data_IF_116054941560
#
_entry.id   IF_116054941560
#
_cell.length_a   1.000
_cell.length_b   1.000
_cell.length_c   1.000
_cell.angle_alpha   90.00
_cell.angle_beta   90.00
_cell.angle_gamma   90.00
#
_symmetry.space_group_name_H-M   'P 1'
#
loop_
_entity.id
_entity.type
_entity.pdbx_description
1 polymer ?
#
# COMPACT_ATOMS: atom_id res chain seq x y z
N UNK A 1 10.43 2.39 20.84
CA UNK A 1 11.51 2.20 19.88
C UNK A 1 10.09 2.75 18.44
N UNK A 2 10.34 3.63 17.41
CA UNK A 2 10.01 3.39 16.19
C UNK A 2 9.82 1.97 15.68
N UNK A 3 8.38 1.79 15.12
CA UNK A 3 7.84 0.80 14.72
C UNK A 3 6.95 1.49 13.39
N UNK A 4 6.84 0.67 12.48
CA UNK A 4 6.87 1.25 10.97
C UNK A 4 6.36 0.00 10.09
N UNK A 5 5.08 -0.28 10.11
CA UNK A 5 4.19 -0.97 9.37
C UNK A 5 3.84 -0.43 7.97
N UNK A 6 3.77 -1.17 6.83
CA UNK A 6 3.70 -1.24 5.22
C UNK A 6 3.21 -2.33 5.19
N UNK A 7 1.50 -1.44 4.95
CA UNK A 7 0.03 -2.33 3.98
C UNK A 7 0.27 -2.33 3.14
N UNK A 8 0.74 -3.88 2.42
CA UNK A 8 0.73 -3.82 0.67
C UNK A 8 -0.67 -3.93 0.56
N UNK A 9 -1.41 -4.14 -0.83
CA UNK A 9 -2.45 -4.21 -1.20
C UNK A 9 -2.19 -4.57 -2.96
N UNK A 10 -2.35 -3.46 -3.61
CA UNK A 10 -2.61 -3.71 -5.43
C UNK A 10 -0.82 -3.27 -5.83
N UNK A 11 -0.34 -3.06 -4.98
CA UNK A 11 1.13 -2.34 -4.98
C UNK A 11 2.60 -3.06 -4.49
N UNK A 12 2.47 -4.26 -4.95
CA UNK A 12 3.50 -5.88 -4.90
C UNK A 12 4.97 -5.18 -5.51
N UNK A 13 5.57 -4.92 -4.98
CA UNK A 13 6.33 -4.27 -5.68
C UNK A 13 7.75 -3.29 -4.54
N UNK A 14 8.92 -3.53 -4.60
CA UNK A 14 9.92 -2.42 -3.84
C UNK A 14 10.21 -1.18 -4.55
N UNK A 15 10.16 -1.32 -6.03
CA UNK A 15 10.54 -0.48 -6.98
C UNK A 15 9.41 0.51 -6.96
N UNK A 16 9.53 2.16 -6.88
CA UNK A 16 8.83 3.47 -6.87
C UNK A 16 7.78 3.03 -6.45
N UNK A 17 7.86 2.58 -4.81
CA UNK A 17 6.29 2.52 -4.06
C UNK A 17 6.87 3.59 -3.12
N UNK A 18 5.25 4.74 -3.04
CA UNK A 18 5.91 5.49 -1.88
C UNK A 18 5.27 5.39 -0.56
N UNK A 19 4.43 4.55 -0.38
CA UNK A 19 4.60 4.15 0.86
C UNK A 19 5.89 3.54 1.50
N UNK A 20 6.11 2.89 0.62
CA UNK A 20 7.55 1.21 1.22
C UNK A 20 8.83 2.87 1.25
N UNK A 21 8.85 3.55 0.44
CA UNK A 21 9.92 4.19 0.29
C UNK A 21 10.10 5.02 2.15
N UNK A 22 8.64 6.34 2.10
CA UNK A 22 8.04 6.96 3.58
C UNK A 22 8.63 6.38 4.77
N UNK A 23 8.27 4.66 4.88
CA UNK A 23 8.35 4.00 6.04
C UNK A 23 9.75 3.58 6.03
N UNK A 24 10.47 3.60 5.11
CA UNK A 24 12.23 3.01 4.60
C UNK A 24 13.20 4.30 5.66
N UNK A 25 12.34 5.60 4.74
CA UNK A 25 13.08 6.70 5.05
C UNK A 25 13.78 7.19 6.70
N UNK A 26 13.19 6.31 7.13
CA UNK A 26 13.39 6.31 8.97
C UNK A 26 14.87 4.82 8.98
N UNK A 27 16.19 5.44 8.82
CA UNK A 27 17.23 4.09 9.18
C UNK A 27 16.77 3.61 10.67
N UNK A 28 16.64 4.20 11.60
CA UNK A 28 16.99 3.70 12.49
C UNK A 28 15.60 3.21 13.28
N UNK A 29 14.04 3.13 12.25
CA UNK A 29 12.97 2.55 12.59
C UNK A 29 13.07 0.96 12.33
N UNK A 30 11.93 0.20 13.30
CA UNK A 30 11.75 -1.17 12.90
C UNK A 30 10.55 -1.20 11.66
N UNK A 31 10.85 -1.61 10.48
CA UNK A 31 10.30 -1.81 9.59
C UNK A 31 9.34 -3.34 9.28
N UNK A 32 8.40 -3.49 9.08
CA UNK A 32 7.63 -4.79 9.21
C UNK A 32 6.21 -4.54 7.51
N UNK A 33 6.15 -5.32 7.13
CA UNK A 33 5.53 -5.21 5.94
C UNK A 33 4.12 -6.50 6.10
N UNK A 34 2.68 -5.75 5.91
CA UNK A 34 1.43 -6.48 6.07
C UNK A 34 0.91 -6.54 4.64
N UNK A 35 0.58 -7.95 4.64
CA UNK A 35 -0.61 -8.27 3.22
C UNK A 35 -1.93 -9.37 4.03
N UNK A 36 -2.85 -8.98 3.14
CA UNK A 36 -4.00 -9.75 3.85
C UNK A 36 -4.44 -10.15 2.63
N UNK A 37 -4.70 -10.97 2.27
CA UNK A 37 -5.74 -11.68 1.53
C UNK A 37 -7.01 -12.46 1.97
N UNK A 38 -7.91 -11.53 1.08
CA UNK A 38 -9.27 -11.60 1.48
C UNK A 38 -10.39 -12.46 0.24
N UNK A 39 -10.46 -13.89 0.24
CA UNK A 39 -10.98 -14.34 -0.74
C UNK A 39 -12.09 -14.38 -1.42
N UNK A 40 -12.94 -14.55 0.15
CA UNK A 40 -14.58 -13.81 -0.20
C UNK A 40 -14.97 -12.57 -0.89
N UNK A 41 -14.20 -11.27 -0.64
CA UNK A 41 -14.19 -10.34 -0.86
C UNK A 41 -13.71 -10.25 -2.27
N UNK A 42 -12.90 -10.56 -3.00
CA UNK A 42 -12.11 -11.39 -4.13
C UNK A 42 -13.21 -11.59 -5.11
N UNK A 43 -13.97 -12.78 -4.50
CA UNK A 43 -15.16 -13.45 -5.37
C UNK A 43 -16.07 -12.42 -5.16
N UNK A 44 -16.57 -11.62 -4.22
CA UNK A 44 -17.50 -10.68 -4.63
C UNK A 44 -17.08 -10.14 -5.45
N UNK A 45 -15.95 -9.50 -5.77
CA UNK A 45 -15.50 -8.37 -6.69
C UNK A 45 -15.56 -9.05 -8.71
N UNK A 46 -15.89 -9.85 -8.30
CA UNK A 46 -15.76 -11.02 -9.25
C UNK A 46 -14.21 -11.09 -9.90
N UNK A 47 -13.13 -10.92 -8.80
CA UNK A 47 -11.55 -11.31 -9.31
C UNK A 47 -11.19 -12.53 -10.41
N UNK A 48 -10.80 -12.29 -11.39
CA UNK A 48 -10.02 -13.36 -12.11
C UNK A 48 -9.34 -13.93 -11.46
N UNK A 49 -9.61 -16.08 -11.81
CA UNK A 49 -8.71 -16.43 -11.16
C UNK A 49 -7.34 -16.55 -11.88
N UNK A 50 -6.89 -15.77 -12.74
CA UNK A 50 -5.73 -15.70 -13.54
C UNK A 50 -4.89 -14.49 -13.16
N UNK A 51 -6.00 -13.31 -12.52
CA UNK A 51 -5.29 -12.23 -11.78
C UNK A 51 -5.15 -13.05 -10.28
N UNK A 52 -6.01 -13.77 -9.71
CA UNK A 52 -5.35 -14.30 -8.05
C UNK A 52 -3.59 -14.97 -8.04
N UNK A 53 -3.97 -15.83 -9.83
CA UNK A 53 -2.42 -16.74 -9.49
C UNK A 53 -1.64 -15.71 -9.64
N UNK A 54 -1.40 -14.26 -10.47
CA UNK A 54 -0.40 -13.43 -10.71
C UNK A 54 -0.21 -12.77 -9.50
N UNK A 55 -1.38 -12.72 -8.43
CA UNK A 55 -0.93 -11.63 -6.90
C UNK A 55 -0.44 -12.88 -6.32
N UNK A 56 -0.46 -14.12 -6.04
CA UNK A 56 0.11 -15.46 -5.61
C UNK A 56 1.52 -15.23 -6.50
N UNK A 57 1.78 -15.39 -7.45
CA UNK A 57 3.38 -15.56 -7.58
C UNK A 57 4.23 -14.14 -7.40
N UNK A 58 3.42 -12.61 -7.58
CA UNK A 58 3.96 -11.53 -7.24
C UNK A 58 4.25 -11.28 -5.69
N UNK A 59 3.25 -11.93 -4.69
CA UNK A 59 3.58 -11.95 -3.37
C UNK A 59 4.69 -12.84 -2.94
N UNK A 60 4.69 -13.75 -3.91
CA UNK A 60 5.87 -15.03 -3.34
C UNK A 60 7.12 -13.72 -3.40
N UNK A 61 7.09 -13.01 -5.11
CA UNK A 61 8.44 -12.93 -5.17
C UNK A 61 8.59 -11.67 -4.27
N UNK A 62 7.96 -10.50 -4.11
CA UNK A 62 7.84 -9.91 -2.80
C UNK A 62 8.38 -10.10 -1.67
N UNK A 63 7.73 -11.24 -0.91
CA UNK A 63 8.79 -12.02 0.45
C UNK A 63 10.29 -11.98 0.04
N UNK A 64 10.57 -12.55 -0.84
CA UNK A 64 11.68 -12.94 -0.85
C UNK A 64 12.78 -11.79 -0.98
N UNK A 65 12.15 -10.50 -2.09
CA UNK A 65 12.62 -9.25 -2.24
C UNK A 65 13.01 -8.07 -0.93
N UNK A 66 11.78 -8.44 -0.14
CA UNK A 66 11.75 -7.88 1.23
C UNK A 66 12.52 -8.31 2.30
N UNK A 67 12.74 -9.51 2.07
CA UNK A 67 13.49 -10.51 2.98
C UNK A 67 15.05 -10.60 2.54
N UNK A 68 15.98 -9.78 1.45
CA UNK A 68 16.55 -9.67 1.04
C UNK A 68 17.10 -7.80 2.02
N UNK A 69 16.20 -7.13 1.77
CA UNK A 69 15.86 -5.94 2.38
C UNK A 69 15.96 -5.96 3.63
N UNK A 70 16.16 -7.31 4.24
CA UNK A 70 16.10 -7.11 5.86
C UNK A 70 14.36 -6.72 6.64
N UNK A 71 13.17 -6.79 5.64
CA UNK A 71 11.61 -6.53 5.70
C UNK A 71 11.17 -7.77 6.19
N UNK A 72 10.69 -8.06 7.33
CA UNK A 72 9.36 -9.27 7.26
C UNK A 72 8.14 -9.29 6.71
N UNK A 73 7.43 -9.83 6.08
CA UNK A 73 6.04 -9.65 5.67
C UNK A 73 5.44 -10.75 6.18
N UNK A 74 4.31 -10.26 7.09
CA UNK A 74 3.49 -10.87 7.89
C UNK A 74 2.12 -11.20 6.53
N UNK A 75 2.57 -12.45 6.46
CA UNK A 75 0.89 -13.11 5.85
C UNK A 75 -0.65 -13.04 7.03
N UNK A 76 -1.52 -12.87 6.72
CA UNK A 76 -3.05 -12.62 7.04
C UNK A 76 -3.82 -13.39 5.64
N UNK A 77 -4.52 -14.08 6.42
CA UNK A 77 -6.27 -14.50 5.47
C UNK A 77 -7.58 -14.25 6.51
N UNK A 78 -8.02 -13.61 5.66
CA UNK A 78 -9.69 -13.65 6.16
C UNK A 78 -10.54 -13.09 5.44
N UNK A 79 -12.06 -13.41 5.39
CA UNK A 79 -13.05 -13.74 4.89
C UNK A 79 -12.69 -12.26 3.44
N UNK A 80 -13.10 -11.09 4.49
CA UNK A 80 -13.19 -9.65 3.69
C UNK A 80 -12.84 -8.57 4.28
N UNK A 81 -13.13 -7.47 4.06
CA UNK A 81 -12.49 -5.83 4.46
C UNK A 81 -12.87 -5.39 5.75
N UNK A 82 -13.79 -6.40 6.03
CA UNK A 82 -14.42 -5.50 7.19
C UNK A 82 -13.28 -6.57 8.59
N UNK A 83 -12.88 -7.97 8.19
CA UNK A 83 -12.29 -8.45 8.82
C UNK A 83 -11.32 -7.79 9.05
N UNK A 84 -10.45 -7.50 7.72
CA UNK A 84 -9.10 -6.92 7.34
C UNK A 84 -9.01 -5.57 8.60
N UNK A 85 -10.16 -4.74 9.33
CA UNK A 85 -9.53 -3.93 10.17
C UNK A 85 -9.48 -4.41 11.10
N UNK A 86 -9.81 -5.38 11.18
CA UNK A 86 -9.69 -6.05 13.25
C UNK A 86 -8.03 -6.81 13.08
N UNK A 87 -7.55 -7.29 11.64
CA UNK A 87 -6.24 -7.52 11.34
C UNK A 87 -5.10 -6.62 11.16
N UNK A 88 -6.01 -5.52 11.18
CA UNK A 88 -4.49 -4.45 10.96
C UNK A 88 -4.69 -3.99 12.45
N UNK A 89 -5.84 -3.58 13.50
CA UNK A 89 -5.55 -3.49 14.69
C UNK A 89 -4.68 -4.55 15.56
N UNK A 90 -5.14 -5.58 15.38
CA UNK A 90 -4.12 -7.19 16.18
C UNK A 90 -2.86 -6.43 15.34
N UNK A 91 -2.21 -6.76 14.39
CA UNK A 91 -1.00 -6.48 13.88
C UNK A 91 -0.23 -5.35 14.49
N UNK A 92 -1.05 -3.98 14.81
CA UNK A 92 -0.38 -2.82 15.50
C UNK A 92 -0.32 -2.69 16.74
N UNK A 93 -1.04 -3.63 17.37
CA UNK A 93 -1.07 -4.00 18.85
C UNK A 93 -0.19 -4.74 19.59
N UNK A 94 0.08 -5.90 18.84
CA UNK A 94 1.03 -6.83 18.70
C UNK A 94 2.47 -6.52 18.50
N UNK A 95 2.78 -5.75 17.50
CA UNK A 95 4.00 -5.35 17.30
C UNK A 95 4.13 -3.75 17.58
N UNK A 96 3.52 -3.17 18.90
CA UNK A 96 3.81 -1.74 19.18
C UNK A 96 3.87 -1.06 17.57
N UNK A 97 3.09 -1.29 16.56
CA UNK A 97 3.65 0.01 16.03
C UNK A 97 2.89 1.06 16.12
N UNK A 98 4.28 2.40 15.58
CA UNK A 98 3.64 3.51 15.64
C UNK A 98 2.93 4.76 14.57
N UNK A 99 3.61 3.67 13.54
CA UNK A 99 3.48 3.93 12.07
C UNK A 99 2.59 3.61 11.00
N UNK A 100 1.69 3.68 10.63
CA UNK A 100 0.66 2.87 9.05
C UNK A 100 0.96 3.62 7.81
N UNK A 101 1.75 3.17 7.14
CA UNK A 101 2.29 3.36 5.77
C UNK A 101 1.01 2.68 4.50
N UNK A 102 0.61 3.23 3.70
CA UNK A 102 -0.16 2.65 2.81
C UNK A 102 -0.46 3.47 1.46
N UNK A 103 -0.83 2.32 0.64
CA UNK A 103 -0.64 3.16 -0.65
C UNK A 103 -2.05 3.50 -1.07
N UNK A 104 -3.09 4.37 -1.52
CA UNK A 104 -4.61 4.92 -1.11
C UNK A 104 -4.96 4.01 -2.43
N UNK A 105 -6.15 3.31 -2.21
CA UNK A 105 -6.70 2.73 -3.51
C UNK A 105 -8.39 3.29 -3.43
N UNK A 106 -9.09 4.08 -4.57
CA UNK A 106 -9.95 4.71 -4.73
C UNK A 106 -11.56 3.83 -5.46
N UNK A 107 -11.76 2.91 -5.24
CA UNK A 107 -12.65 1.92 -5.31
C UNK A 107 -13.63 2.08 -3.66
N UNK A 108 -14.69 2.41 -4.02
CA UNK A 108 -15.34 2.47 -3.06
C UNK A 108 -15.51 1.92 -1.87
N UNK A 109 -15.73 0.26 -1.42
CA UNK A 109 -14.93 -0.99 -0.35
C UNK A 109 -13.90 -0.80 0.38
N UNK A 110 -12.96 -0.40 -0.56
CA UNK A 110 -11.49 -0.08 -0.18
C UNK A 110 -10.99 0.81 0.40
N UNK A 111 -11.82 2.32 -0.02
CA UNK A 111 -11.63 3.43 0.73
C UNK A 111 -12.49 3.43 1.99
N UNK A 112 -13.26 2.72 1.78
CA UNK A 112 -14.26 2.60 3.07
C UNK A 112 -13.93 1.52 4.10
N UNK A 113 -12.92 0.55 3.47
CA UNK A 113 -11.93 -0.19 4.81
C UNK A 113 -11.20 0.63 5.00
N UNK A 114 -10.22 1.32 4.58
CA UNK A 114 -9.12 2.15 4.71
C UNK A 114 -9.41 3.61 5.64
N UNK A 115 -10.60 4.29 5.35
CA UNK A 115 -11.38 4.94 6.62
C UNK A 115 -11.29 4.43 7.98
N UNK A 116 -12.14 3.37 7.91
CA UNK A 116 -12.28 2.17 9.17
C UNK A 116 -11.12 1.96 9.62
N UNK A 117 -10.17 1.48 8.90
CA UNK A 117 -8.66 1.47 9.60
C UNK A 117 -8.15 2.83 10.16
N UNK A 118 -7.91 3.78 9.48
CA UNK A 118 -7.67 5.09 10.45
C UNK A 118 -8.50 5.62 11.57
N UNK A 119 -9.82 5.46 11.51
CA UNK A 119 -10.27 5.26 12.75
C UNK A 119 -10.53 4.59 13.89
N UNK A 120 -10.08 3.63 13.16
CA UNK A 120 -9.58 2.44 14.45
C UNK A 120 -8.47 2.63 15.73
N UNK A 121 -7.18 2.99 14.49
CA UNK A 121 -5.75 3.31 15.15
C UNK A 121 -5.50 4.27 15.30
N UNK A 122 -6.53 4.94 16.74
CA UNK A 122 -6.53 6.44 17.46
C UNK A 122 -4.75 6.97 18.33
N UNK A 123 -3.99 5.54 17.85
CA UNK A 123 -2.88 6.37 18.76
C UNK A 123 -1.76 5.66 17.88
N UNK A 124 -1.72 5.00 16.54
CA UNK A 124 -0.96 5.30 15.22
C UNK A 124 -1.02 5.70 14.53
N UNK A 125 0.17 6.61 13.60
CA UNK A 125 -0.03 7.95 12.36
C UNK A 125 0.21 7.28 11.32
N UNK A 126 -1.10 7.37 10.77
CA UNK A 126 -1.42 7.01 9.59
C UNK A 126 -1.17 7.91 8.42
N UNK A 127 -0.05 7.12 7.86
CA UNK A 127 0.11 7.69 6.31
C UNK A 127 -0.31 7.43 5.28
N UNK A 128 -1.47 7.73 4.33
CA UNK A 128 -1.56 7.77 3.21
C UNK A 128 -0.94 8.01 1.58
N UNK A 129 -0.65 7.20 0.36
CA UNK A 129 -0.43 7.90 -0.65
C UNK A 129 -0.62 7.69 -1.76
N UNK A 130 -1.02 8.93 -3.04
CA UNK A 130 -1.74 8.63 -4.33
C UNK A 130 -0.22 8.15 -4.96
N UNK A 131 -0.31 6.74 -4.80
CA UNK A 131 0.60 5.76 -5.71
C UNK A 131 0.64 5.05 -7.16
N UNK A 132 -0.85 4.74 -7.20
CA UNK A 132 -1.52 4.01 -8.56
C UNK A 132 -1.99 5.23 -9.71
N UNK A 133 -1.50 6.63 -9.46
CA UNK A 133 -1.67 7.36 -10.11
C UNK A 133 0.08 8.33 -10.48
N UNK A 134 0.22 8.88 -11.68
CA UNK A 134 0.95 9.88 -11.56
C UNK A 134 0.96 11.54 -10.78
N UNK A 135 -0.51 12.26 -11.09
CA UNK A 135 -0.94 13.13 -10.66
C UNK A 135 -1.90 12.67 -9.97
N UNK A 136 -2.26 12.96 -8.44
CA UNK A 136 -3.31 12.63 -7.95
C UNK A 136 -4.97 13.36 -7.81
N UNK A 137 -5.62 12.34 -7.49
CA UNK A 137 -7.01 13.01 -7.35
C UNK A 137 -7.37 14.25 -7.12
N UNK A 138 -7.68 15.38 -7.98
CA UNK A 138 -8.01 16.72 -7.29
C UNK A 138 -7.05 17.98 -7.33
N UNK A 139 -5.99 16.83 -8.13
CA UNK A 139 -4.68 17.90 -9.15
C UNK A 139 -5.00 18.79 -10.03
N UNK A 140 -5.82 18.05 -10.85
CA UNK A 140 -6.52 18.33 -12.12
C UNK A 140 -7.88 18.56 -12.42
N UNK A 141 -8.38 19.83 -12.19
CA UNK A 141 -9.84 20.15 -11.93
C UNK A 141 -10.33 21.20 -12.60
N UNK A 142 -11.57 21.41 -13.02
CA UNK A 142 -11.87 22.43 -13.65
C UNK A 142 -11.85 23.65 -12.95
N UNK A 143 -12.26 25.16 -13.54
CA UNK A 143 -12.19 26.08 -13.53
C UNK A 143 -13.45 26.21 -12.21
N UNK A 144 -14.29 25.60 -12.38
CA UNK A 144 -15.46 25.63 -11.28
C UNK A 144 -15.00 24.45 -10.37
N UNK A 145 -13.75 23.92 -9.73
CA UNK A 145 -13.55 22.93 -9.02
C UNK A 145 -14.46 21.40 -8.94
N UNK A 146 -14.74 21.05 -9.81
CA UNK A 146 -15.53 19.83 -10.51
C UNK A 146 -14.41 19.04 -10.82
N UNK A 147 -14.38 17.94 -11.01
CA UNK A 147 -13.79 16.54 -12.05
C UNK A 147 -14.25 16.90 -13.64
N UNK A 148 -13.33 16.76 -14.09
CA UNK A 148 -13.26 16.74 -15.75
C UNK A 148 -14.76 15.66 -16.02
N UNK A 149 -15.48 15.87 -17.05
CA UNK A 149 -16.66 14.64 -18.15
C UNK A 149 -15.98 14.29 -19.18
N UNK A 150 -15.23 15.34 -19.84
CA UNK A 150 -14.59 14.45 -20.99
C UNK A 150 -13.12 14.67 -21.29
N UNK A 151 -12.70 13.55 -21.95
CA UNK A 151 -10.89 13.15 -21.58
C UNK A 151 -10.49 14.49 -22.93
N UNK A 152 -10.16 14.93 -23.42
CA UNK A 152 -9.54 16.17 -24.19
C UNK A 152 -9.07 17.23 -23.35
N UNK A 153 -10.32 17.91 -22.41
CA UNK A 153 -9.90 18.82 -21.97
C UNK A 153 -8.97 18.90 -20.70
N UNK A 154 -9.68 17.01 -19.94
CA UNK A 154 -8.66 16.56 -19.41
C UNK A 154 -7.39 16.28 -19.13
N UNK A 155 -7.04 15.79 -20.35
CA UNK A 155 -5.46 15.20 -20.61
C UNK A 155 -4.74 17.10 -21.31
N UNK A 156 -5.06 18.11 -21.46
CA UNK A 156 -4.59 19.79 -21.28
C UNK A 156 -4.31 20.10 -20.54
N UNK A 157 -5.46 19.75 -19.04
CA UNK A 157 -4.87 19.89 -18.00
C UNK A 157 -4.47 19.36 -17.39
N UNK A 158 -4.22 18.08 -17.37
CA UNK A 158 -3.47 17.32 -16.51
C UNK A 158 -2.20 17.21 -17.13
N UNK A 159 -1.68 17.24 -18.80
CA UNK A 159 -0.35 17.57 -18.84
C UNK A 159 0.22 19.12 -18.67
N UNK A 160 -0.55 20.50 -18.20
CA UNK A 160 -0.04 21.67 -17.81
C UNK A 160 0.12 21.32 -16.57
N UNK A 161 -0.83 20.67 -15.97
CA UNK A 161 -0.08 20.30 -14.23
C UNK A 161 1.34 19.34 -13.62
N UNK A 162 1.57 18.76 -15.39
CA UNK A 162 2.79 17.75 -15.10
C UNK A 162 3.89 18.41 -15.60
N UNK A 163 3.82 19.57 -16.17
CA UNK A 163 4.76 20.26 -16.55
C UNK A 163 5.00 21.45 -15.33
N UNK A 164 4.54 21.66 -14.56
CA UNK A 164 4.67 22.69 -13.70
C UNK A 164 5.27 22.02 -12.09
N UNK A 165 5.23 20.63 -12.40
CA UNK A 165 5.93 19.93 -11.06
C UNK A 165 6.17 18.17 -11.68
N UNK A 166 6.81 18.00 -12.08
CA UNK A 166 6.52 16.33 -12.61
C UNK A 166 7.19 15.52 -11.36
N UNK A 167 6.31 14.14 -10.64
CA UNK A 167 6.09 14.06 -9.69
C UNK A 167 8.09 12.91 -9.80
N UNK A 168 8.67 12.87 -9.15
CA UNK A 168 10.17 12.04 -9.33
C UNK A 168 9.38 10.66 -8.61
N UNK A 169 10.16 9.64 -9.28
CA UNK A 169 10.61 8.17 -8.79
C UNK A 169 11.09 8.06 -7.67
N UNK A 170 10.28 7.16 -7.09
CA UNK A 170 11.55 6.94 -5.68
C UNK A 170 12.33 5.87 -5.47
N UNK A 171 13.46 5.71 -4.73
CA UNK A 171 14.18 4.41 -5.00
C UNK A 171 13.74 3.61 -3.97
N UNK A 172 13.88 1.84 -4.48
CA UNK A 172 13.73 1.24 -3.68
C UNK A 172 14.47 1.06 -2.53
N UNK A 173 13.64 0.51 -1.41
CA UNK A 173 14.78 0.34 0.01
C UNK A 173 15.80 0.23 -0.07
N UNK A 174 16.91 0.58 0.63
CA UNK A 174 18.12 -0.21 0.84
C UNK A 174 18.12 -1.08 2.15
N UNK A 175 18.96 -2.39 2.19
CA UNK A 175 19.04 -3.34 3.00
C UNK A 175 19.04 -2.66 4.39
N UNK A 176 18.29 -3.01 5.57
CA UNK A 176 18.03 -2.12 6.91
C UNK A 176 19.84 -2.87 7.61
N UNK A 177 19.67 -1.85 8.75
CA UNK A 177 20.62 -2.18 9.79
C UNK A 177 20.88 -3.92 10.56
N UNK A 178 19.75 -4.31 10.44
CA UNK A 178 19.38 -5.58 10.69
C UNK A 178 19.89 -6.74 9.83
N UNK A 179 20.81 -6.14 8.43
CA UNK A 179 20.87 -7.14 7.78
C UNK A 179 19.92 -7.75 6.87
N UNK A 180 20.01 -8.77 5.35
CA UNK A 180 18.96 -9.69 5.18
C UNK A 180 18.44 -10.87 5.76
N UNK A 181 17.02 -11.01 5.91
CA UNK A 181 16.54 -11.98 6.51
C UNK A 181 16.19 -13.30 5.86
N UNK A 182 16.02 -14.67 6.51
CA UNK A 182 15.18 -15.88 5.62
C UNK A 182 14.48 -15.74 5.10
N UNK A 183 13.53 -15.69 4.03
CA UNK A 183 11.97 -15.56 3.56
C UNK A 183 11.01 -16.59 4.20
N UNK A 184 9.71 -15.97 5.23
CA UNK A 184 9.21 -17.06 5.12
C UNK A 184 8.63 -18.29 4.43
N UNK A 185 8.31 -19.56 4.59
CA UNK A 185 7.08 -20.49 3.56
C UNK A 185 6.60 -19.45 2.81
N UNK A 186 6.53 -20.22 1.44
CA UNK A 186 6.24 -19.72 0.25
C UNK A 186 4.39 -19.62 0.42
N UNK A 187 3.52 -18.67 0.22
CA UNK A 187 2.31 -18.31 0.72
C UNK A 187 1.45 -18.70 -0.89
N UNK A 188 0.28 -19.21 -0.19
CA UNK A 188 -0.61 -19.92 -1.67
C UNK A 188 -1.97 -19.54 -0.89
N UNK A 189 -2.60 -18.62 -2.34
CA UNK A 189 -3.79 -17.90 -2.10
C UNK A 189 -5.15 -18.60 -2.24
#
# INVERSE_FOLDING_TARGET
MTTHLVWFRQDLRLHDNLALAAACRNSSARVLALYIATPRQWATHNMSPRQAELINAQLNGLQIALAEKGIPLLFREVDDFVASVEIVKQVCAENSVTHLFYNYQYEVNERARDVQVERALRNVVCEGFDDSVILPPGAVMTGNHEMYKVFTPFKNAWLKRLREGMPECVAAPKVRSSGSIEPAPSITL
#
